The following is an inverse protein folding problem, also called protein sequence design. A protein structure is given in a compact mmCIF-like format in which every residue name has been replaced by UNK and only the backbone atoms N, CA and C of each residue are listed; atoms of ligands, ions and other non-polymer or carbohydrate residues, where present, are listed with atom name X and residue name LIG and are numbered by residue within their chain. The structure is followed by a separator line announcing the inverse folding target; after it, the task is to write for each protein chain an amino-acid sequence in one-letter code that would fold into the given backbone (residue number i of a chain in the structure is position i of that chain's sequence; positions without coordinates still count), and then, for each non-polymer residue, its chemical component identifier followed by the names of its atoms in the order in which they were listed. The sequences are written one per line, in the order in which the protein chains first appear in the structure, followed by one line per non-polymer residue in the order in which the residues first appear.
data_IF_403360046003
#
_entry.id   IF_403360046003
#
_cell.length_a   1.000
_cell.length_b   1.000
_cell.length_c   1.000
_cell.angle_alpha   90.00
_cell.angle_beta   90.00
_cell.angle_gamma   90.00
#
_symmetry.space_group_name_H-M   'P 1'
#
loop_
_entity.id
_entity.type
_entity.pdbx_description
1 polymer ?
#
# COMPACT_ATOMS: atom_id res chain seq x y z
N UNK A 1 7.78 43.17 -39.36
CA UNK A 1 5.69 42.64 -38.59
C UNK A 1 5.62 41.50 -38.96
N UNK A 2 5.82 40.60 -38.43
CA UNK A 2 5.50 39.00 -38.61
C UNK A 2 3.76 38.82 -38.82
N UNK A 3 3.22 38.72 -39.32
CA UNK A 3 1.92 37.99 -38.66
C UNK A 3 1.84 36.65 -38.30
N UNK A 4 1.97 36.21 -37.61
CA UNK A 4 1.87 34.99 -37.12
C UNK A 4 0.30 34.47 -37.21
N UNK A 5 0.00 33.80 -38.48
CA UNK A 5 -1.23 33.40 -38.61
C UNK A 5 -1.39 31.85 -37.83
N UNK A 6 -2.27 31.88 -36.81
CA UNK A 6 -3.13 31.20 -35.67
C UNK A 6 -2.94 30.07 -36.71
N UNK A 7 -3.36 28.41 -36.10
CA UNK A 7 -3.63 27.37 -37.25
C UNK A 7 -5.58 27.90 -37.17
N UNK A 8 -6.01 27.39 -38.32
CA UNK A 8 -7.52 27.22 -38.36
C UNK A 8 -8.15 26.13 -37.44
N UNK A 9 -8.88 26.92 -36.38
CA UNK A 9 -9.64 25.44 -35.54
C UNK A 9 -10.91 25.02 -36.61
N UNK A 10 -10.48 24.02 -36.55
CA UNK A 10 -11.81 23.16 -37.22
C UNK A 10 -12.50 22.78 -36.32
N UNK A 11 -13.78 23.18 -36.23
CA UNK A 11 -14.47 23.27 -34.89
C UNK A 11 -15.64 21.99 -35.27
N UNK A 12 -14.84 21.61 -34.08
CA UNK A 12 -15.69 20.75 -33.31
C UNK A 12 -16.90 20.58 -32.92
N UNK A 13 -18.35 20.55 -33.97
CA UNK A 13 -19.51 20.82 -33.51
C UNK A 13 -20.22 19.75 -32.82
N UNK A 14 -20.15 19.39 -31.46
CA UNK A 14 -21.73 18.38 -31.41
C UNK A 14 -22.76 18.84 -31.63
N UNK A 15 -23.87 18.05 -32.65
CA UNK A 15 -24.97 18.19 -32.94
C UNK A 15 -25.97 17.51 -31.69
N UNK A 16 -26.70 18.08 -30.93
CA UNK A 16 -27.41 18.50 -29.98
C UNK A 16 -29.07 18.27 -30.52
N UNK A 17 -29.54 16.78 -30.23
CA UNK A 17 -30.10 16.28 -30.56
C UNK A 17 -31.30 17.13 -29.79
N UNK A 18 -32.51 17.59 -29.99
CA UNK A 18 -34.27 18.24 -28.97
C UNK A 18 -34.33 16.50 -28.52
N UNK A 19 -34.41 16.35 -27.09
CA UNK A 19 -34.51 15.57 -26.25
C UNK A 19 -36.34 15.54 -25.56
N UNK A 20 -37.10 16.28 -26.35
CA UNK A 20 -38.70 16.57 -25.53
C UNK A 20 -39.59 15.10 -26.09
N UNK A 21 -39.97 15.19 -24.94
CA UNK A 21 -40.63 13.79 -25.49
C UNK A 21 -39.62 12.31 -25.01
N UNK A 22 -38.15 12.58 -24.78
CA UNK A 22 -37.91 11.27 -24.93
C UNK A 22 -37.78 10.99 -23.28
N UNK A 23 -37.33 9.35 -22.50
CA UNK A 23 -36.97 9.74 -20.85
C UNK A 23 -35.96 10.64 -20.69
N UNK A 24 -35.27 11.00 -21.34
CA UNK A 24 -34.28 12.30 -20.76
C UNK A 24 -34.41 13.39 -20.81
N UNK A 25 -35.55 13.82 -21.28
CA UNK A 25 -36.17 15.15 -21.74
C UNK A 25 -35.81 16.18 -20.18
N UNK A 26 -35.96 15.56 -19.15
CA UNK A 26 -35.84 16.08 -17.46
C UNK A 26 -34.06 15.70 -17.38
N UNK A 27 -33.05 15.28 -17.62
CA UNK A 27 -32.17 14.98 -17.18
C UNK A 27 -30.98 16.30 -17.93
N UNK A 28 -30.26 16.91 -16.78
CA UNK A 28 -29.54 18.14 -16.49
C UNK A 28 -28.53 17.95 -15.89
N UNK A 29 -27.25 18.38 -16.35
CA UNK A 29 -25.73 18.53 -15.86
C UNK A 29 -25.03 19.65 -15.71
N UNK A 30 -24.67 19.91 -14.38
CA UNK A 30 -24.24 21.12 -13.67
C UNK A 30 -22.94 20.80 -13.33
N UNK A 31 -22.11 21.86 -12.79
CA UNK A 31 -20.92 22.01 -12.21
C UNK A 31 -21.36 22.52 -10.68
N UNK A 32 -21.12 21.79 -9.39
CA UNK A 32 -21.95 21.97 -8.20
C UNK A 32 -20.80 22.21 -7.22
N UNK A 33 -20.66 22.97 -6.64
CA UNK A 33 -19.75 23.21 -4.97
C UNK A 33 -20.23 22.04 -3.93
N UNK A 34 -20.00 21.08 -3.81
CA UNK A 34 -20.10 20.08 -2.78
C UNK A 34 -19.51 20.74 -1.89
N UNK A 35 -20.75 20.99 -0.51
CA UNK A 35 -20.14 21.18 0.77
C UNK A 35 -20.41 19.88 1.70
N UNK A 36 -19.45 19.59 3.03
CA UNK A 36 -19.80 18.59 3.34
C UNK A 36 -21.53 18.49 3.87
N UNK A 37 -21.69 19.21 4.22
CA UNK A 37 -23.50 19.45 4.82
C UNK A 37 -24.06 18.81 3.46
N UNK A 38 -23.85 19.28 2.89
CA UNK A 38 -24.94 19.42 1.06
C UNK A 38 -24.57 17.35 0.70
N UNK A 39 -23.04 16.97 0.95
CA UNK A 39 -22.88 15.73 0.50
C UNK A 39 -23.62 14.39 1.39
N UNK A 40 -23.92 15.22 3.32
CA UNK A 40 -24.38 14.34 4.05
C UNK A 40 -25.99 14.36 3.54
N UNK A 41 -26.64 15.46 2.98
CA UNK A 41 -28.05 15.74 2.35
C UNK A 41 -27.97 14.56 1.24
N UNK A 42 -26.93 14.27 0.73
CA UNK A 42 -26.97 13.62 -0.34
C UNK A 42 -27.02 11.83 0.12
N UNK A 43 -25.95 11.86 0.79
CA UNK A 43 -25.79 10.21 1.13
C UNK A 43 -26.73 10.24 1.94
N UNK A 44 -27.55 10.69 2.94
CA UNK A 44 -29.14 10.53 2.98
C UNK A 44 -29.94 9.41 2.29
N UNK A 45 -29.97 10.46 0.86
CA UNK A 45 -30.74 9.48 -0.07
C UNK A 45 -30.01 8.21 -0.75
N UNK A 46 -29.05 7.64 0.24
CA UNK A 46 -27.89 6.58 -0.97
C UNK A 46 -29.36 5.56 -0.43
N UNK A 47 -30.26 4.95 -1.09
CA UNK A 47 -30.71 3.56 -0.93
C UNK A 47 -30.60 2.40 -1.08
N UNK A 48 -29.64 2.24 -2.37
CA UNK A 48 -29.50 1.00 -2.74
C UNK A 48 -27.68 0.79 -3.53
N UNK A 49 -26.90 1.40 -2.74
CA UNK A 49 -25.53 0.86 -3.29
C UNK A 49 -24.96 -0.12 -2.27
N UNK A 50 -23.80 -0.67 -2.85
CA UNK A 50 -23.15 -1.47 -2.08
C UNK A 50 -22.50 -0.73 -1.04
N UNK A 51 -22.34 -1.76 -0.06
CA UNK A 51 -20.99 -1.21 1.17
C UNK A 51 -20.27 -0.76 0.59
N UNK A 52 -19.83 1.06 1.20
CA UNK A 52 -18.40 1.52 0.57
C UNK A 52 -17.29 1.09 1.27
N UNK A 53 -16.22 1.19 0.91
CA UNK A 53 -14.84 0.80 0.51
C UNK A 53 -13.95 1.93 1.38
N UNK A 54 -13.64 1.39 2.68
CA UNK A 54 -12.72 2.94 3.18
C UNK A 54 -11.55 2.76 2.87
N UNK A 55 -10.92 2.17 2.20
CA UNK A 55 -9.03 2.54 1.72
C UNK A 55 -9.38 3.54 0.33
N UNK A 56 -10.64 3.04 -0.32
CA UNK A 56 -11.21 4.19 -1.33
C UNK A 56 -11.46 5.82 -0.86
N UNK A 57 -12.02 5.57 0.59
CA UNK A 57 -12.95 6.90 0.90
C UNK A 57 -11.80 7.81 1.59
N UNK A 58 -10.64 7.30 2.34
CA UNK A 58 -9.64 7.45 2.92
C UNK A 58 -8.76 8.33 1.99
N UNK A 59 -8.32 7.57 0.51
CA UNK A 59 -7.49 8.22 -0.49
C UNK A 59 -8.62 9.50 -1.23
N UNK A 60 -9.82 9.23 -1.65
CA UNK A 60 -10.18 10.53 -1.97
C UNK A 60 -10.00 11.52 -1.01
N UNK A 61 -10.82 11.56 0.19
CA UNK A 61 -10.60 12.41 1.10
C UNK A 61 -9.07 12.81 1.40
N UNK A 62 -8.58 12.09 1.51
CA UNK A 62 -6.78 12.83 1.38
C UNK A 62 -6.35 13.73 0.15
N UNK A 63 -6.69 13.04 -1.12
CA UNK A 63 -6.61 14.10 -2.17
C UNK A 63 -7.07 15.39 -2.46
N UNK A 64 -8.32 14.98 -1.37
CA UNK A 64 -8.94 16.59 -1.42
C UNK A 64 -8.27 17.40 -0.72
N UNK A 65 -8.02 16.99 0.57
CA UNK A 65 -6.84 17.69 1.68
C UNK A 65 -5.85 18.52 0.92
N UNK A 66 -5.04 17.48 0.47
CA UNK A 66 -3.96 17.67 -0.07
C UNK A 66 -4.35 18.71 -1.46
N UNK A 67 -5.49 19.23 -1.72
CA UNK A 67 -5.71 19.92 -3.17
C UNK A 67 -5.58 19.03 -4.23
N UNK A 68 -5.31 17.90 -4.50
CA UNK A 68 -4.95 17.27 -5.40
C UNK A 68 -6.14 16.77 -6.46
N UNK A 69 -7.43 16.56 -5.64
CA UNK A 69 -8.46 16.37 -6.11
C UNK A 69 -8.76 17.36 -7.33
N UNK A 70 -9.19 16.22 -8.59
CA UNK A 70 -8.91 17.07 -9.79
C UNK A 70 -10.38 17.38 -10.12
N UNK A 71 -11.09 17.95 -10.42
CA UNK A 71 -12.47 18.06 -10.97
C UNK A 71 -12.26 17.79 -12.62
N UNK A 72 -13.37 16.62 -13.10
CA UNK A 72 -13.16 16.42 -14.12
C UNK A 72 -14.60 16.14 -14.56
N UNK A 73 -14.76 15.72 -15.81
CA UNK A 73 -16.35 15.16 -16.48
C UNK A 73 -17.53 13.91 -15.83
N UNK A 74 -16.40 12.95 -15.00
CA UNK A 74 -16.97 12.25 -14.34
C UNK A 74 -17.56 12.82 -12.98
N UNK A 75 -19.30 12.99 -12.89
CA UNK A 75 -20.21 13.37 -11.79
C UNK A 75 -20.67 12.30 -11.38
N UNK A 76 -21.52 12.69 -10.32
CA UNK A 76 -22.63 12.19 -9.52
C UNK A 76 -23.67 12.37 -10.32
N UNK A 77 -24.88 11.30 -10.10
CA UNK A 77 -25.95 11.55 -10.57
C UNK A 77 -26.96 11.16 -9.68
N UNK A 78 -28.56 11.35 -10.02
CA UNK A 78 -29.60 10.97 -9.17
C UNK A 78 -30.73 10.96 -10.28
N UNK A 79 -31.42 10.18 -9.58
CA UNK A 79 -32.86 9.57 -10.43
C UNK A 79 -33.32 10.54 -10.60
N UNK A 80 -34.59 10.39 -11.30
CA UNK A 80 -36.18 12.03 -11.19
C UNK A 80 -36.48 11.60 -10.08
N UNK A 81 -36.52 10.69 -9.20
CA UNK A 81 -37.15 11.24 -7.58
C UNK A 81 -36.03 11.30 -6.64
N UNK A 82 -35.35 11.71 -7.05
CA UNK A 82 -34.24 12.45 -6.02
C UNK A 82 -33.42 11.27 -5.19
N UNK A 83 -33.14 10.03 -5.80
CA UNK A 83 -32.53 8.89 -4.78
C UNK A 83 -31.21 9.05 -5.34
N UNK A 84 -29.97 8.85 -4.65
CA UNK A 84 -28.90 8.99 -5.17
C UNK A 84 -28.77 7.53 -6.27
N UNK A 85 -28.14 7.63 -7.07
CA UNK A 85 -27.49 6.84 -8.05
C UNK A 85 -26.00 6.54 -8.08
N UNK A 86 -25.16 7.07 -8.06
CA UNK A 86 -23.74 6.73 -7.80
C UNK A 86 -23.07 8.06 -6.99
N UNK A 87 -21.48 7.52 -6.64
CA UNK A 87 -20.73 8.17 -6.30
C UNK A 87 -20.41 8.64 -4.65
N UNK A 88 -21.01 7.32 -4.10
CA UNK A 88 -21.24 7.79 -2.49
C UNK A 88 -19.21 7.41 -2.19
N UNK A 89 -18.84 7.00 -2.67
CA UNK A 89 -17.58 7.37 -2.02
C UNK A 89 -16.47 8.57 -2.33
N UNK A 90 -17.25 9.69 -3.21
CA UNK A 90 -16.90 10.70 -3.21
C UNK A 90 -17.48 11.84 -2.56
N UNK A 91 -18.74 11.60 -2.50
CA UNK A 91 -19.42 12.27 -1.01
C UNK A 91 -19.10 11.95 0.41
N UNK A 92 -18.53 10.86 0.61
CA UNK A 92 -17.89 10.14 1.68
C UNK A 92 -16.91 10.79 2.30
N UNK A 93 -16.17 11.05 0.79
CA UNK A 93 -14.60 11.28 0.88
C UNK A 93 -15.06 13.55 1.41
N UNK A 94 -15.55 13.76 0.73
CA UNK A 94 -16.34 15.25 1.04
C UNK A 94 -16.59 15.36 2.77
N UNK A 95 -17.27 14.68 2.50
CA UNK A 95 -17.20 14.46 4.41
C UNK A 95 -16.22 14.31 5.43
N UNK A 96 -15.25 13.25 5.31
CA UNK A 96 -14.19 12.96 5.60
C UNK A 96 -13.23 13.77 5.80
N UNK A 97 -13.31 14.38 4.83
CA UNK A 97 -12.09 15.88 4.01
C UNK A 97 -12.22 16.96 5.10
N UNK A 98 -13.65 17.34 5.17
CA UNK A 98 -14.17 18.37 5.29
C UNK A 98 -13.82 19.36 4.34
N UNK A 99 -13.68 18.91 2.84
CA UNK A 99 -13.31 20.28 2.13
C UNK A 99 -14.50 20.37 1.50
N UNK A 100 -15.09 21.57 0.57
CA UNK A 100 -15.93 21.66 -0.32
C UNK A 100 -14.92 21.50 -1.69
N UNK A 101 -15.87 20.77 -2.73
CA UNK A 101 -14.80 20.84 -3.87
C UNK A 101 -16.31 20.67 -4.75
N UNK A 102 -15.38 21.36 -6.42
CA UNK A 102 -16.16 21.13 -7.50
C UNK A 102 -16.67 19.66 -8.02
N UNK A 103 -18.12 19.61 -8.72
CA UNK A 103 -18.23 17.76 -9.26
C UNK A 103 -19.39 18.00 -10.26
N UNK A 104 -19.14 17.62 -11.50
CA UNK A 104 -20.34 18.14 -12.09
C UNK A 104 -21.12 16.61 -11.52
N UNK A 105 -22.69 17.29 -11.55
CA UNK A 105 -23.89 16.65 -10.98
C UNK A 105 -24.77 16.49 -12.32
N UNK A 106 -25.49 14.93 -12.26
CA UNK A 106 -26.51 15.01 -13.09
C UNK A 106 -27.84 14.71 -12.38
N UNK A 107 -29.32 15.08 -13.05
CA UNK A 107 -30.49 14.96 -12.43
C UNK A 107 -31.34 14.13 -13.28
N UNK A 108 -32.52 14.04 -12.60
CA UNK A 108 -33.65 13.49 -13.97
C UNK A 108 -33.60 12.13 -14.55
N UNK A 109 -32.34 11.12 -14.24
CA UNK A 109 -32.23 10.30 -14.52
C UNK A 109 -33.38 8.79 -14.31
N UNK A 110 -34.14 8.37 -15.43
CA UNK A 110 -34.86 7.13 -14.80
C UNK A 110 -34.59 5.98 -14.34
N UNK A 111 -34.88 5.42 -13.78
CA UNK A 111 -34.86 4.17 -12.88
C UNK A 111 -34.55 3.11 -14.26
N UNK A 112 -35.30 2.93 -15.44
CA UNK A 112 -35.76 1.90 -16.10
C UNK A 112 -36.13 2.64 -17.11
N UNK A 113 -35.57 2.48 -18.22
CA UNK A 113 -35.31 2.46 -20.03
C UNK A 113 -37.09 1.83 -20.52
N UNK A 114 -38.29 2.23 -21.07
CA UNK A 114 -39.20 1.35 -21.95
C UNK A 114 -38.47 0.65 -22.61
N UNK A 115 -39.04 -0.53 -22.45
CA UNK A 115 -38.84 -1.46 -23.41
C UNK A 115 -37.30 -2.09 -23.67
N UNK A 116 -36.78 -2.22 -23.02
CA UNK A 116 -35.23 -2.53 -22.01
C UNK A 116 -35.89 -3.31 -20.54
N UNK A 117 -35.17 -4.78 -20.45
CA UNK A 117 -35.55 -5.31 -19.27
C UNK A 117 -34.04 -5.14 -18.22
N UNK A 118 -32.68 -4.51 -18.57
CA UNK A 118 -32.13 -4.27 -17.73
C UNK A 118 -32.11 -2.66 -17.04
N UNK A 119 -31.86 -2.35 -15.57
CA UNK A 119 -32.04 -1.17 -15.04
C UNK A 119 -30.76 -0.29 -15.54
N UNK A 120 -31.09 1.13 -15.01
CA UNK A 120 -30.12 1.97 -15.33
C UNK A 120 -28.34 1.97 -14.73
N UNK A 121 -28.64 1.41 -13.70
CA UNK A 121 -27.48 0.53 -12.59
C UNK A 121 -26.44 -0.44 -13.13
N UNK A 122 -27.11 -1.12 -14.39
CA UNK A 122 -26.99 -2.43 -14.95
C UNK A 122 -25.76 -1.85 -15.69
N UNK A 123 -25.74 -0.92 -16.46
CA UNK A 123 -25.10 -0.23 -16.74
C UNK A 123 -23.52 1.10 -16.74
N UNK A 124 -23.91 1.34 -15.52
CA UNK A 124 -22.73 1.83 -14.42
C UNK A 124 -21.35 1.28 -14.01
N UNK A 125 -20.76 1.72 -14.13
CA UNK A 125 -19.43 1.12 -13.81
C UNK A 125 -18.68 -0.48 -14.66
N UNK A 126 -19.22 -0.69 -15.45
CA UNK A 126 -19.17 -1.88 -15.62
C UNK A 126 -17.86 -2.15 -16.76
N UNK A 127 -17.36 -0.85 -17.09
CA UNK A 127 -16.44 -1.04 -17.99
C UNK A 127 -14.59 -0.94 -16.75
N UNK A 128 -13.58 -1.89 -17.96
CA UNK A 128 -12.14 -2.14 -16.92
C UNK A 128 -11.75 -0.89 -16.70
N UNK A 129 -11.80 -0.57 -15.08
CA UNK A 129 -10.91 0.36 -14.94
C UNK A 129 -9.28 0.50 -14.86
N UNK A 130 -9.02 2.09 -15.47
CA UNK A 130 -7.80 1.96 -15.71
C UNK A 130 -6.98 1.66 -14.64
N UNK A 131 -5.72 1.07 -14.37
CA UNK A 131 -5.12 0.94 -13.49
C UNK A 131 -4.03 2.21 -12.63
N UNK A 132 -3.60 2.29 -11.55
CA UNK A 132 -2.84 3.57 -11.46
C UNK A 132 -1.45 3.32 -12.49
N UNK A 133 -1.38 2.25 -12.72
CA UNK A 133 -0.06 2.04 -13.70
C UNK A 133 -0.28 2.85 -14.83
N UNK A 134 -1.44 2.50 -15.61
CA UNK A 134 -2.02 2.82 -16.71
C UNK A 134 -2.07 4.33 -16.46
N UNK A 135 -2.54 4.73 -15.82
CA UNK A 135 -2.70 6.79 -15.58
C UNK A 135 -1.44 7.12 -15.24
N UNK A 136 -0.60 6.54 -14.93
CA UNK A 136 0.87 7.42 -14.99
C UNK A 136 1.32 6.72 -16.10
N UNK A 137 1.84 5.75 -16.95
CA UNK A 137 2.06 5.40 -18.00
C UNK A 137 1.56 6.86 -19.42
N UNK A 138 0.13 6.48 -19.14
CA UNK A 138 -0.85 7.17 -20.45
C UNK A 138 -0.42 8.69 -20.75
N UNK A 139 -0.68 9.39 -19.22
CA UNK A 139 -1.04 10.51 -18.77
C UNK A 139 0.23 11.36 -18.46
N UNK A 140 1.51 10.76 -17.99
CA UNK A 140 2.68 11.56 -17.41
C UNK A 140 4.01 10.94 -17.80
N UNK A 141 3.63 9.69 -19.23
CA UNK A 141 4.86 9.37 -19.54
C UNK A 141 6.10 8.23 -18.98
N UNK A 142 5.39 7.83 -17.71
CA UNK A 142 6.76 7.08 -16.56
C UNK A 142 6.86 5.92 -17.34
N UNK A 143 7.54 5.77 -17.57
CA UNK A 143 8.67 4.44 -17.72
C UNK A 143 8.44 3.23 -16.31
N UNK A 144 8.09 1.98 -16.60
CA UNK A 144 8.17 1.23 -15.58
C UNK A 144 7.07 1.55 -14.39
N UNK A 145 6.17 2.37 -14.57
CA UNK A 145 5.38 2.23 -13.83
C UNK A 145 4.58 1.59 -12.66
N UNK A 146 4.40 0.60 -13.59
CA UNK A 146 4.32 -1.00 -12.23
C UNK A 146 5.13 -1.02 -11.15
N UNK A 147 6.70 -0.50 -11.24
CA UNK A 147 7.47 -0.22 -10.23
C UNK A 147 7.34 0.96 -9.48
N UNK A 148 7.03 2.02 -9.80
CA UNK A 148 7.21 2.93 -9.42
C UNK A 148 5.59 3.22 -8.59
N UNK A 149 4.74 2.41 -8.77
CA UNK A 149 3.53 2.65 -7.91
C UNK A 149 3.46 1.88 -6.85
N UNK A 150 4.42 0.78 -7.13
CA UNK A 150 4.39 -0.14 -6.01
C UNK A 150 5.80 0.12 -4.69
N UNK A 151 6.88 0.78 -4.97
CA UNK A 151 7.68 1.32 -4.33
C UNK A 151 7.06 2.27 -4.08
N UNK A 152 6.44 3.85 -4.82
CA UNK A 152 6.10 4.92 -4.24
C UNK A 152 4.92 4.12 -2.52
N UNK A 153 3.93 3.32 -2.81
CA UNK A 153 3.52 2.40 -1.84
C UNK A 153 4.23 1.91 -0.53
N UNK A 154 5.02 1.71 -1.00
CA UNK A 154 6.26 0.80 0.22
C UNK A 154 6.92 2.02 0.78
N UNK A 155 7.41 2.82 0.16
CA UNK A 155 8.15 4.06 0.93
C UNK A 155 6.84 4.72 2.08
N UNK A 156 5.84 5.02 1.24
CA UNK A 156 5.30 5.82 1.93
C UNK A 156 4.47 4.58 3.12
N UNK A 157 4.26 3.44 3.00
CA UNK A 157 3.98 2.49 4.41
C UNK A 157 5.62 2.69 5.54
N UNK A 158 6.21 2.72 4.71
CA UNK A 158 7.72 2.93 5.77
C UNK A 158 7.93 4.48 6.33
N UNK A 159 7.62 5.48 6.09
CA UNK A 159 7.40 6.72 6.22
C UNK A 159 6.37 6.85 6.91
N UNK A 160 5.15 6.36 6.92
CA UNK A 160 4.18 6.02 7.71
C UNK A 160 4.31 5.24 9.24
N UNK A 161 5.34 4.48 9.17
CA UNK A 161 5.25 3.66 10.76
C UNK A 161 4.40 1.97 10.16
N UNK A 162 4.89 1.55 9.08
CA UNK A 162 4.44 0.17 8.46
C UNK A 162 3.06 0.13 8.91
N UNK A 163 2.12 1.04 8.83
CA UNK A 163 0.84 0.86 9.09
C UNK A 163 -0.03 0.71 8.14
N UNK A 164 -1.24 0.31 7.85
CA UNK A 164 -2.08 0.34 6.49
C UNK A 164 -2.61 1.60 6.09
N UNK A 165 -1.94 2.07 5.06
CA UNK A 165 -1.74 3.87 4.17
C UNK A 165 -3.38 3.46 3.42
N UNK A 166 -4.20 4.38 3.34
CA UNK A 166 -4.90 4.48 2.65
C UNK A 166 -4.51 4.08 0.46
N UNK A 167 -5.48 3.65 -0.77
CA UNK A 167 -5.11 3.65 -1.82
C UNK A 167 -4.27 4.75 -2.14
N UNK A 168 -3.15 4.72 -2.86
CA UNK A 168 -2.67 5.65 -3.24
C UNK A 168 -3.74 6.27 -4.76
N UNK A 169 -2.90 7.61 -5.01
CA UNK A 169 -3.81 8.50 -6.19
C UNK A 169 -2.68 8.52 -7.20
N UNK A 170 -2.91 9.00 -8.20
CA UNK A 170 -1.28 9.69 -8.92
C UNK A 170 -0.69 10.71 -8.69
N UNK A 171 -1.68 11.88 -7.73
CA UNK A 171 -0.67 12.94 -7.44
C UNK A 171 -0.01 12.28 -6.12
N UNK A 172 -0.47 11.62 -5.45
CA UNK A 172 0.00 10.37 -4.16
C UNK A 172 1.43 10.01 -4.78
N UNK A 173 1.46 9.26 -5.90
CA UNK A 173 3.10 8.60 -6.14
C UNK A 173 3.98 9.88 -7.34
N UNK A 174 3.14 10.57 -7.59
CA UNK A 174 4.09 11.59 -8.60
C UNK A 174 4.69 12.37 -7.77
N UNK A 175 4.23 12.54 -6.05
CA UNK A 175 4.42 13.49 -5.40
C UNK A 175 5.53 12.55 -4.14
N UNK A 176 5.82 11.46 -4.42
CA UNK A 176 7.00 10.82 -3.67
C UNK A 176 8.00 10.36 -4.66
N UNK A 177 7.49 10.13 -5.83
CA UNK A 177 8.37 10.05 -7.07
C UNK A 177 9.22 11.42 -7.10
N UNK A 178 8.72 12.50 -7.20
CA UNK A 178 9.45 13.53 -7.00
C UNK A 178 10.81 13.54 -5.77
N UNK A 179 9.73 13.26 -4.76
CA UNK A 179 11.11 13.48 -3.40
C UNK A 179 12.12 12.62 -3.58
N UNK A 180 11.85 11.52 -3.88
CA UNK A 180 13.18 10.74 -4.49
C UNK A 180 13.61 10.48 -5.75
N UNK A 181 13.12 11.32 -6.60
CA UNK A 181 13.32 11.28 -8.21
C UNK A 181 14.96 10.56 -8.15
N UNK A 182 16.09 10.91 -7.54
CA UNK A 182 17.67 10.35 -8.15
C UNK A 182 17.92 8.60 -7.73
N UNK A 183 16.77 8.09 -6.88
CA UNK A 183 16.49 7.05 -6.16
C UNK A 183 15.43 6.40 -6.78
N UNK A 184 14.80 6.73 -7.21
CA UNK A 184 13.90 5.74 -8.58
C UNK A 184 14.77 5.82 -10.01
N UNK A 185 15.24 6.72 -10.20
CA UNK A 185 15.91 6.43 -11.93
C UNK A 185 16.70 5.77 -11.28
N UNK A 186 17.84 5.50 -10.18
CA UNK A 186 18.77 4.27 -10.02
C UNK A 186 17.87 3.26 -10.34
N UNK A 187 16.90 3.13 -9.47
CA UNK A 187 16.08 1.90 -9.23
C UNK A 187 15.07 1.06 -10.80
N UNK A 188 15.11 2.07 -11.03
CA UNK A 188 14.85 1.80 -12.36
C UNK A 188 15.73 1.15 -13.54
N UNK A 189 16.84 1.77 -13.14
CA UNK A 189 18.10 1.03 -13.45
C UNK A 189 18.75 -0.39 -13.38
N UNK A 190 18.50 -0.74 -11.72
CA UNK A 190 19.25 -1.79 -11.17
C UNK A 190 18.63 -2.90 -10.71
N UNK A 191 16.96 -2.49 -10.81
CA UNK A 191 16.15 -3.36 -9.98
C UNK A 191 16.43 -5.02 -10.43
N UNK A 192 16.68 -5.68 -9.15
CA UNK A 192 17.03 -7.15 -9.15
C UNK A 192 15.67 -7.81 -9.58
N UNK A 193 15.71 -8.56 -10.91
CA UNK A 193 14.98 -9.37 -11.18
C UNK A 193 14.97 -11.17 -10.66
N UNK A 194 15.97 -11.38 -10.14
CA UNK A 194 15.69 -13.05 -9.55
C UNK A 194 14.70 -12.93 -8.62
N UNK A 195 14.15 -13.98 -8.37
CA UNK A 195 13.46 -14.38 -7.03
C UNK A 195 13.44 -14.23 -5.39
N UNK A 196 12.67 -13.45 -4.86
CA UNK A 196 12.95 -13.40 -3.55
C UNK A 196 13.75 -11.81 -3.53
N UNK A 197 14.72 -11.40 -4.34
CA UNK A 197 14.93 -10.25 -4.07
C UNK A 197 14.30 -8.92 -4.91
N UNK A 198 13.30 -9.02 -5.51
CA UNK A 198 12.11 -8.19 -6.12
C UNK A 198 11.11 -8.13 -4.85
N UNK A 199 11.60 -7.88 -3.25
CA UNK A 199 9.88 -7.71 -2.66
C UNK A 199 10.40 -6.37 -2.24
N UNK A 200 9.40 -5.90 -2.75
CA UNK A 200 9.14 -3.53 -2.76
C UNK A 200 9.75 -3.68 -1.03
N UNK A 201 9.41 -4.12 -0.03
CA UNK A 201 9.68 -3.34 1.23
C UNK A 201 10.79 -3.46 1.31
N UNK A 202 12.00 -3.98 0.74
CA UNK A 202 13.38 -4.56 0.50
C UNK A 202 14.22 -3.24 -0.48
N UNK A 203 13.19 -3.55 -1.17
CA UNK A 203 13.93 -2.21 -2.41
C UNK A 203 13.07 -0.74 -1.66
N UNK A 204 12.42 -0.52 -1.32
CA UNK A 204 12.19 0.86 -0.65
C UNK A 204 13.41 1.09 0.31
N UNK A 205 13.64 -0.13 1.16
CA UNK A 205 14.87 0.44 2.41
C UNK A 205 15.83 0.34 1.59
N UNK A 206 16.36 -0.06 0.76
CA UNK A 206 17.46 -0.06 -0.40
C UNK A 206 17.37 1.44 -0.95
N UNK A 207 16.10 2.24 -1.24
CA UNK A 207 16.12 3.72 -1.64
C UNK A 207 16.39 4.93 -0.50
N UNK A 208 16.13 4.23 0.79
CA UNK A 208 15.86 4.93 1.69
C UNK A 208 17.85 5.27 2.06
N UNK A 209 18.53 3.61 1.72
CA UNK A 209 19.84 3.74 2.00
C UNK A 209 20.62 4.59 0.47
N UNK A 210 20.06 4.15 -0.26
CA UNK A 210 20.34 5.34 -1.41
C UNK A 210 20.84 6.95 -1.35
N UNK A 211 19.62 7.42 -0.19
CA UNK A 211 19.47 8.39 -0.03
C UNK A 211 20.35 8.95 1.08
N UNK A 212 20.78 7.70 1.82
CA UNK A 212 21.13 8.71 3.11
C UNK A 212 23.17 8.00 3.04
N UNK A 213 23.16 6.97 2.53
CA UNK A 213 24.41 6.17 2.21
C UNK A 213 25.15 5.84 1.00
N UNK A 214 24.43 6.76 -0.59
CA UNK A 214 24.60 5.79 -2.11
C UNK A 214 25.88 5.16 -2.17
N UNK A 215 27.08 5.54 -1.76
CA UNK A 215 28.03 4.30 -2.12
C UNK A 215 28.34 3.30 -1.31
N UNK A 216 28.00 3.20 -0.06
CA UNK A 216 27.77 2.42 0.81
C UNK A 216 26.63 1.37 0.37
N UNK A 217 25.40 1.58 -0.40
CA UNK A 217 24.02 0.97 -0.43
C UNK A 217 24.29 0.37 -1.76
N UNK A 218 24.75 1.06 -2.61
CA UNK A 218 25.66 0.38 -4.10
C UNK A 218 26.18 -0.57 -4.08
N UNK A 219 27.30 -0.86 -3.26
CA UNK A 219 28.20 -1.86 -3.27
C UNK A 219 26.98 -2.78 -2.08
N UNK A 220 26.60 -2.61 -1.35
CA UNK A 220 25.42 -3.26 -0.55
C UNK A 220 24.46 -4.25 -1.27
N UNK A 221 23.79 -3.30 -2.44
CA UNK A 221 22.85 -4.02 -3.08
C UNK A 221 23.51 -4.73 -4.35
N UNK A 222 24.57 -4.63 -4.65
CA UNK A 222 25.32 -5.20 -5.90
C UNK A 222 25.67 -6.41 -5.07
N UNK A 223 26.23 -6.62 -4.06
CA UNK A 223 26.64 -7.87 -3.67
C UNK A 223 25.03 -8.53 -2.67
N UNK A 224 24.41 -8.05 -2.90
CA UNK A 224 22.92 -8.76 -2.20
C UNK A 224 22.22 -9.32 -3.45
N UNK A 225 22.58 -8.59 -5.03
CA UNK A 225 22.07 -9.48 -6.24
C UNK A 225 22.72 -10.05 -6.68
N UNK A 226 24.21 -10.10 -6.51
CA UNK A 226 25.17 -10.99 -7.37
C UNK A 226 25.17 -12.03 -6.14
N UNK A 227 25.46 -12.39 -5.34
CA UNK A 227 25.93 -13.22 -4.11
C UNK A 227 27.19 -13.38 -3.70
N UNK A 228 28.13 -12.28 -5.34
CA UNK A 228 29.68 -12.24 -5.02
C UNK A 228 30.41 -11.84 -3.22
N UNK A 229 31.50 -12.55 -3.02
CA UNK A 229 31.67 -12.22 -1.70
C UNK A 229 31.54 -12.13 -0.52
N UNK A 230 30.39 -12.70 -0.78
CA UNK A 230 29.94 -13.17 0.81
C UNK A 230 30.40 -14.17 1.75
N UNK A 231 30.92 -13.86 3.19
CA UNK A 231 31.42 -14.73 4.00
C UNK A 231 30.13 -15.01 5.06
N UNK A 232 30.47 -16.15 5.58
CA UNK A 232 29.33 -16.26 6.87
C UNK A 232 29.11 -15.24 7.93
N UNK A 233 30.30 -13.90 8.31
CA UNK A 233 30.16 -13.37 9.42
C UNK A 233 29.44 -11.92 8.03
N UNK A 234 29.10 -12.06 7.01
CA UNK A 234 29.03 -10.72 6.47
C UNK A 234 27.70 -10.78 6.57
N UNK A 235 27.12 -9.05 6.63
CA UNK A 235 26.11 -8.66 6.85
C UNK A 235 25.05 -9.52 5.81
N UNK A 236 25.25 -9.05 4.67
CA UNK A 236 24.37 -9.22 3.47
C UNK A 236 24.61 -10.65 3.52
N UNK A 237 25.01 -11.56 3.49
CA UNK A 237 24.65 -13.57 3.63
C UNK A 237 23.58 -13.68 4.08
N UNK A 238 22.83 -13.66 5.84
CA UNK A 238 21.64 -13.88 5.85
C UNK A 238 20.62 -13.30 5.64
N UNK A 239 20.75 -11.99 5.65
CA UNK A 239 20.10 -11.62 4.83
C UNK A 239 19.54 -11.81 3.22
N UNK A 240 20.40 -12.46 2.32
CA UNK A 240 20.08 -12.99 1.05
C UNK A 240 19.17 -14.13 1.26
N UNK A 241 20.04 -14.98 1.66
CA UNK A 241 19.55 -16.43 2.37
C UNK A 241 17.76 -16.38 2.71
N UNK A 242 17.69 -15.29 4.13
CA UNK A 242 16.21 -14.92 4.11
C UNK A 242 15.22 -14.39 3.02
N UNK A 243 16.13 -13.43 2.08
CA UNK A 243 15.41 -13.13 0.94
C UNK A 243 15.11 -14.03 -0.12
N UNK A 244 15.82 -14.87 -0.26
CA UNK A 244 15.42 -16.06 -1.34
C UNK A 244 14.67 -16.81 -1.09
N UNK A 245 14.39 -16.97 0.76
CA UNK A 245 13.72 -18.33 1.14
C UNK A 245 12.11 -17.80 1.24
N UNK A 246 11.83 -16.59 1.01
CA UNK A 246 10.40 -16.03 1.11
C UNK A 246 9.64 -16.69 -0.26
N UNK A 247 8.90 -17.44 0.25
CA UNK A 247 7.98 -17.56 -0.85
C UNK A 247 7.04 -16.45 -1.37
N UNK A 248 6.77 -16.65 -3.12
CA UNK A 248 5.95 -15.55 -3.73
C UNK A 248 4.63 -15.42 -2.79
N UNK A 249 4.58 -14.38 -1.94
CA UNK A 249 3.17 -14.10 -1.62
C UNK A 249 3.16 -12.88 -0.94
N UNK A 250 1.58 -12.83 -0.95
CA UNK A 250 1.08 -11.22 -0.42
C UNK A 250 1.28 -10.69 1.01
N UNK A 251 1.79 -11.73 1.38
CA UNK A 251 1.84 -12.13 3.18
C UNK A 251 2.38 -10.22 3.32
N UNK A 252 1.74 -9.58 4.39
CA UNK A 252 2.05 -8.50 5.22
C UNK A 252 3.68 -8.37 6.03
N UNK A 253 3.19 -9.32 6.95
CA UNK A 253 4.53 -10.00 7.84
C UNK A 253 5.45 -10.13 7.25
N UNK A 254 5.48 -10.96 5.78
CA UNK A 254 6.90 -11.33 4.95
C UNK A 254 7.80 -9.87 4.73
N UNK A 255 6.28 -8.95 4.16
CA UNK A 255 7.02 -7.46 3.46
C UNK A 255 7.24 -7.10 4.88
N UNK A 256 7.29 -6.95 6.11
CA UNK A 256 7.43 -5.92 7.27
C UNK A 256 8.69 -6.24 7.53
N UNK A 257 8.95 -8.14 8.09
CA UNK A 257 10.39 -8.70 8.26
C UNK A 257 11.77 -8.26 7.16
N UNK A 258 11.06 -8.50 5.89
CA UNK A 258 12.00 -8.01 4.80
C UNK A 258 12.34 -6.68 4.75
N UNK A 259 11.47 -5.72 5.13
CA UNK A 259 12.40 -4.16 5.05
C UNK A 259 12.93 -4.11 6.71
N UNK A 260 12.67 -4.59 7.76
CA UNK A 260 13.42 -4.56 8.67
C UNK A 260 14.57 -5.44 8.79
N UNK A 261 14.96 -6.39 8.35
CA UNK A 261 15.96 -7.22 8.10
C UNK A 261 16.79 -6.41 6.95
N UNK A 262 16.36 -5.83 6.28
CA UNK A 262 17.00 -5.29 4.81
C UNK A 262 17.47 -3.68 5.53
N UNK A 263 17.14 -3.33 6.61
CA UNK A 263 16.92 -2.30 7.43
C UNK A 263 18.70 -2.24 8.33
N UNK A 264 18.53 -3.24 8.55
CA UNK A 264 19.54 -3.73 9.96
C UNK A 264 20.63 -4.48 9.15
N UNK A 265 20.19 -4.98 8.47
CA UNK A 265 21.72 -5.46 7.99
C UNK A 265 22.43 -4.59 7.19
N UNK A 266 21.58 -3.80 6.39
CA UNK A 266 21.77 -2.63 5.38
C UNK A 266 23.41 -1.49 6.70
N UNK A 267 22.44 -1.30 7.44
CA UNK A 267 22.86 -0.37 8.50
C UNK A 267 24.62 -1.00 8.89
N UNK A 268 24.60 -2.44 9.46
CA UNK A 268 25.26 -2.93 9.91
C UNK A 268 26.76 -3.16 8.84
N UNK A 269 26.41 -3.23 7.53
CA UNK A 269 27.25 -3.26 6.30
C UNK A 269 27.81 -2.28 6.29
N UNK A 270 27.05 -1.11 6.36
CA UNK A 270 27.75 0.68 6.58
C UNK A 270 28.67 1.06 7.74
N UNK A 271 28.17 0.31 8.86
CA UNK A 271 29.10 0.70 9.89
C UNK A 271 30.21 -0.39 9.67
N UNK A 272 30.43 -1.51 8.74
CA UNK A 272 31.40 -2.37 8.93
C UNK A 272 31.59 -3.48 10.08
N UNK A 273 30.05 -3.30 10.17
CA UNK A 273 30.19 -4.72 11.74
C UNK A 273 29.69 -5.73 11.65
N UNK A 274 30.40 -7.04 11.98
CA UNK A 274 29.81 -8.81 11.40
C UNK A 274 28.67 -8.86 11.97
N UNK A 275 28.01 -9.25 11.22
CA UNK A 275 26.40 -9.69 11.31
C UNK A 275 26.10 -11.08 10.54
N UNK A 276 26.31 -12.20 11.10
CA UNK A 276 26.15 -13.17 10.49
C UNK A 276 24.67 -14.24 10.73
N UNK A 277 24.17 -13.50 11.46
CA UNK A 277 22.68 -14.19 11.65
C UNK A 277 21.32 -12.95 11.22
N UNK A 278 20.42 -13.36 11.13
CA UNK A 278 19.36 -12.74 10.26
C UNK A 278 18.58 -12.11 11.72
N UNK A 279 18.75 -10.64 11.25
CA UNK A 279 17.88 -9.83 12.05
C UNK A 279 16.63 -9.36 11.38
N UNK A 280 15.21 -9.41 11.93
CA UNK A 280 14.24 -9.41 10.74
C UNK A 280 13.13 -8.51 11.74
N UNK A 281 13.46 -8.72 13.09
CA UNK A 281 11.96 -7.82 13.76
C UNK A 281 12.63 -6.64 14.59
N UNK A 282 13.97 -6.01 14.24
CA UNK A 282 14.22 -4.49 15.25
C UNK A 282 13.81 -3.70 14.34
N UNK A 283 12.92 -3.00 14.82
CA UNK A 283 12.69 -1.93 14.20
C UNK A 283 14.28 -0.40 14.29
N UNK A 284 15.19 -0.28 14.49
CA UNK A 284 16.22 0.31 15.49
C UNK A 284 16.97 1.34 14.23
N UNK A 285 17.40 -0.18 13.49
CA UNK A 285 17.72 0.46 11.98
C UNK A 285 16.85 0.62 11.17
N UNK A 286 15.47 0.69 10.93
CA UNK A 286 14.65 1.27 10.23
C UNK A 286 14.06 2.62 10.70
N UNK A 287 14.26 3.04 12.15
CA UNK A 287 13.99 4.07 12.84
C UNK A 287 15.21 5.43 12.14
N UNK A 288 16.29 4.66 12.37
CA UNK A 288 17.62 5.89 12.48
C UNK A 288 17.95 6.19 10.73
N UNK A 289 17.76 5.34 10.10
CA UNK A 289 16.93 5.17 8.59
C UNK A 289 16.42 5.99 8.30
N UNK A 290 14.71 6.38 9.05
CA UNK A 290 13.88 7.23 8.58
C UNK A 290 14.37 8.43 9.23
N UNK A 291 15.18 8.99 10.48
CA UNK A 291 15.62 9.76 10.94
C UNK A 291 16.66 10.37 10.25
N UNK A 292 17.34 9.81 9.43
CA UNK A 292 18.51 10.39 8.15
C UNK A 292 18.10 11.08 7.04
N UNK A 293 16.17 10.37 6.93
CA UNK A 293 15.84 11.10 5.45
C UNK A 293 15.74 12.79 6.12
N UNK A 294 15.56 13.32 6.84
CA UNK A 294 14.85 14.46 7.80
C UNK A 294 13.63 14.86 6.99
N UNK A 295 13.80 16.15 6.26
CA UNK A 295 12.58 16.73 5.63
C UNK A 295 11.97 15.73 4.10
N UNK A 296 12.24 14.70 3.78
CA UNK A 296 11.84 13.76 3.05
C UNK A 296 10.94 13.12 2.93
N UNK A 297 11.11 12.00 4.33
CA UNK A 297 10.49 11.55 5.27
C UNK A 297 9.32 12.10 5.89
N UNK A 298 9.38 13.72 6.48
CA UNK A 298 8.41 14.31 7.17
C UNK A 298 7.55 14.63 5.56
N UNK A 299 7.81 15.16 4.69
CA UNK A 299 6.86 15.49 3.44
C UNK A 299 6.50 14.24 3.12
N UNK A 300 6.74 13.10 2.77
CA UNK A 300 5.83 11.93 2.60
C UNK A 300 4.88 11.41 3.61
N UNK A 301 5.02 11.43 4.59
CA UNK A 301 4.13 11.32 5.67
C UNK A 301 2.99 12.54 5.50
N UNK A 302 3.57 13.55 5.83
CA UNK A 302 2.90 14.41 5.63
C UNK A 302 1.63 14.46 4.53
N UNK A 303 1.87 14.18 2.72
CA UNK A 303 0.39 13.69 2.17
C UNK A 303 -0.17 12.40 2.86
N UNK A 304 0.14 12.37 4.06
CA UNK A 304 -1.12 11.05 4.71
C UNK A 304 -1.46 11.71 5.70
N UNK A 305 -1.42 13.25 5.82
CA UNK A 305 -1.76 13.58 7.24
C UNK A 305 -0.91 13.06 8.73
N UNK A 306 -0.02 12.65 8.40
CA UNK A 306 0.48 11.87 10.13
C UNK A 306 2.11 12.48 9.58
N UNK A 307 2.72 12.43 11.04
CA UNK A 307 3.97 12.50 11.55
C UNK A 307 4.63 10.91 11.32
N UNK A 308 6.04 11.47 10.64
CA UNK A 308 6.79 10.17 10.69
C UNK A 308 7.26 9.62 12.22
N UNK A 309 7.14 8.37 11.94
CA UNK A 309 6.91 7.54 13.27
C UNK A 309 8.81 7.66 14.01
N UNK A 310 8.88 7.99 15.38
CA UNK A 310 9.79 7.65 16.25
C UNK A 310 9.76 5.93 16.74
N UNK A 311 10.75 5.31 15.14
CA UNK A 311 10.75 4.22 15.24
C UNK A 311 11.95 3.86 16.43
N UNK A 312 11.76 4.10 17.86
CA UNK A 312 12.62 3.32 18.68
C UNK A 312 12.96 1.59 19.00
N UNK A 313 13.94 1.40 19.36
CA UNK A 313 14.10 0.28 19.88
C UNK A 313 12.73 -0.60 19.86
N UNK A 314 12.56 -1.83 19.23
CA UNK A 314 11.38 -2.57 20.61
C UNK A 314 12.15 -2.78 21.62
N UNK A 315 11.45 -1.71 22.82
CA UNK A 315 11.85 -2.76 24.08
C UNK A 315 12.17 -4.01 23.77
N UNK A 316 13.59 -4.86 24.83
CA UNK A 316 13.41 -6.39 24.47
C UNK A 316 12.50 -6.94 24.83
N UNK A 317 11.62 -7.40 24.00
CA UNK A 317 9.75 -8.01 24.59
C UNK A 317 10.58 -9.19 25.74
N UNK A 318 10.22 -8.43 26.61
CA UNK A 318 10.73 -9.57 28.27
C UNK A 318 9.99 -10.33 28.05
N UNK A 319 11.08 -11.31 27.66
CA UNK A 319 11.26 -12.68 27.34
C UNK A 319 10.82 -13.23 29.03
N UNK A 320 10.60 -12.58 29.55
CA UNK A 320 10.28 -13.20 31.46
C UNK A 320 8.52 -12.68 31.13
N UNK A 321 7.84 -12.30 30.51
CA UNK A 321 6.69 -11.91 30.65
C UNK A 321 5.78 -12.23 29.70
N UNK A 322 6.21 -13.26 28.65
CA UNK A 322 5.57 -14.35 28.25
C UNK A 322 5.46 -15.32 29.16
N UNK A 323 4.17 -15.38 29.58
CA UNK A 323 3.84 -16.25 30.91
C UNK A 323 3.57 -17.71 29.78
N UNK A 324 3.85 -18.82 30.88
CA UNK A 324 3.86 -19.64 29.83
C UNK A 324 2.81 -20.22 29.11
N UNK A 325 3.61 -21.09 27.81
CA UNK A 325 2.41 -21.16 26.85
C UNK A 325 1.01 -21.83 27.04
N UNK A 326 -0.59 -21.56 27.03
CA UNK A 326 -1.40 -22.02 27.41
C UNK A 326 -1.86 -23.17 26.89
N UNK A 327 -2.54 -24.20 28.03
CA UNK A 327 -2.66 -25.63 27.62
C UNK A 327 -3.49 -25.31 26.13
N UNK A 328 -4.23 -24.41 25.53
CA UNK A 328 -4.93 -24.54 24.33
C UNK A 328 -3.69 -24.34 23.57
N UNK A 329 -2.48 -23.41 23.57
CA UNK A 329 -1.56 -23.76 22.55
C UNK A 329 -0.46 -24.74 22.91
N UNK A 330 -0.30 -25.83 23.65
CA UNK A 330 0.10 -26.81 23.77
C UNK A 330 -0.22 -28.08 22.76
N UNK A 331 -1.81 -28.13 22.93
CA UNK A 331 -2.49 -28.82 22.86
C UNK A 331 -2.47 -28.84 21.39
N UNK A 332 -2.86 -27.25 20.72
CA UNK A 332 -2.99 -27.00 19.53
C UNK A 332 -1.70 -27.34 18.99
N UNK A 333 -0.30 -27.37 19.41
CA UNK A 333 1.00 -27.30 19.29
C UNK A 333 1.31 -29.13 18.79
N UNK A 334 0.54 -30.08 19.57
CA UNK A 334 0.79 -31.45 19.65
C UNK A 334 0.11 -31.97 18.27
N UNK A 335 -0.78 -31.16 18.48
CA UNK A 335 -1.91 -32.02 17.23
C UNK A 335 -1.55 -31.68 15.87
N UNK A 336 -0.26 -30.46 15.73
CA UNK A 336 -0.10 -29.99 14.44
C UNK A 336 1.37 -31.53 13.83
N UNK A 337 0.25 -31.74 12.73
CA UNK A 337 1.47 -32.51 11.50
C UNK A 337 2.60 -31.91 10.92
N UNK A 338 3.51 -32.29 11.04
CA UNK A 338 4.73 -31.79 10.47
C UNK A 338 4.77 -32.04 8.82
N UNK A 339 5.73 -30.99 8.18
CA UNK A 339 5.92 -29.86 8.69
C UNK A 339 4.98 -28.64 8.67
N UNK A 340 5.12 -27.76 10.03
CA UNK A 340 4.13 -27.15 10.20
C UNK A 340 4.84 -25.61 10.75
N UNK A 341 4.33 -24.44 10.45
CA UNK A 341 4.50 -23.04 10.61
C UNK A 341 4.14 -22.81 12.08
N UNK A 342 4.18 -21.07 12.50
CA UNK A 342 3.63 -20.01 13.48
C UNK A 342 2.60 -19.87 13.24
N UNK A 343 2.09 -19.31 11.59
CA UNK A 343 0.97 -19.29 10.92
C UNK A 343 -0.01 -20.31 11.26
N UNK A 344 0.55 -21.97 11.06
CA UNK A 344 -0.88 -22.82 11.60
C UNK A 344 -0.66 -23.22 13.34
N UNK A 345 -0.28 -22.86 13.65
CA UNK A 345 -0.54 -22.55 14.79
C UNK A 345 -1.64 -21.65 15.71
N UNK A 346 -1.53 -20.39 14.73
CA UNK A 346 -1.70 -18.92 15.07
C UNK A 346 -3.22 -18.97 14.86
N UNK A 347 -3.47 -19.67 13.74
CA UNK A 347 -4.75 -19.71 13.12
C UNK A 347 -5.70 -20.31 13.51
N UNK A 348 -5.37 -21.68 14.60
CA UNK A 348 -6.38 -22.37 15.42
C UNK A 348 -6.02 -21.96 16.78
N UNK A 349 -5.81 -20.96 17.06
CA UNK A 349 -5.81 -20.05 18.53
C UNK A 349 -7.10 -19.19 18.19
N UNK A 350 -7.77 -18.58 19.20
CA UNK A 350 -8.90 -18.04 18.94
C UNK A 350 -8.09 -16.77 19.04
N UNK A 351 -8.20 -15.88 18.20
CA UNK A 351 -7.46 -14.64 17.94
C UNK A 351 -6.15 -14.08 17.44
N UNK A 352 -5.54 -15.33 16.72
CA UNK A 352 -4.19 -15.09 15.93
C UNK A 352 -3.15 -14.67 16.70
N UNK A 353 -2.49 -15.80 18.09
CA UNK A 353 -2.08 -14.97 19.19
C UNK A 353 -0.98 -13.97 19.09
N UNK A 354 -0.40 -13.05 19.39
CA UNK A 354 0.41 -12.92 19.52
C UNK A 354 1.63 -12.67 20.18
N UNK A 355 1.64 -14.30 20.67
CA UNK A 355 2.26 -14.96 21.89
C UNK A 355 2.91 -16.32 20.78
N UNK A 356 2.55 -16.64 19.61
CA UNK A 356 2.81 -17.73 19.08
C UNK A 356 4.58 -17.71 19.06
N UNK A 357 5.30 -16.70 18.30
CA UNK A 357 6.69 -16.28 18.33
C UNK A 357 7.29 -16.47 19.61
N UNK A 358 7.23 -16.13 20.40
CA UNK A 358 7.43 -16.16 22.28
C UNK A 358 7.42 -17.85 22.48
N UNK A 359 6.37 -18.16 22.33
CA UNK A 359 6.42 -20.25 22.28
C UNK A 359 7.05 -20.89 21.97
N UNK A 360 7.12 -20.48 20.61
CA UNK A 360 8.23 -21.14 19.75
C UNK A 360 9.62 -21.58 20.20
N UNK A 361 9.96 -19.73 20.60
CA UNK A 361 11.56 -19.49 21.04
C UNK A 361 11.74 -20.34 22.19
N UNK A 362 10.74 -20.67 23.10
CA UNK A 362 10.21 -21.59 24.15
C UNK A 362 10.77 -22.92 23.63
N UNK A 363 9.73 -23.50 23.32
CA UNK A 363 9.54 -24.73 22.80
C UNK A 363 10.73 -24.93 22.40
N UNK A 364 11.76 -24.58 21.54
CA UNK A 364 12.77 -24.97 20.84
C UNK A 364 13.69 -24.84 21.70
N UNK A 365 13.78 -24.19 22.42
CA UNK A 365 14.86 -23.81 24.10
C UNK A 365 14.07 -25.33 24.45
N UNK A 366 13.29 -25.76 25.26
CA UNK A 366 12.92 -27.01 25.85
C UNK A 366 13.68 -28.13 25.26
N UNK A 367 13.11 -28.37 23.58
CA UNK A 367 13.93 -28.98 22.82
C UNK A 367 12.15 -29.85 22.13
N UNK A 368 11.32 -29.13 22.63
CA UNK A 368 10.10 -29.90 22.49
C UNK A 368 9.92 -29.82 20.91
N UNK A 369 10.03 -29.00 20.24
CA UNK A 369 10.05 -28.75 18.76
C UNK A 369 11.73 -28.26 18.14
N UNK A 370 11.68 -28.76 16.74
CA UNK A 370 13.21 -28.91 16.27
C UNK A 370 12.43 -27.94 14.86
N UNK A 371 13.55 -27.14 14.08
CA UNK A 371 14.05 -26.95 13.06
C UNK A 371 13.49 -28.40 11.99
N UNK A 372 12.49 -28.10 11.03
CA UNK A 372 12.46 -28.76 9.33
C UNK A 372 12.86 -28.11 8.20
N UNK A 373 12.71 -26.71 8.60
CA UNK A 373 12.67 -26.27 7.17
C UNK A 373 12.46 -24.73 7.37
N UNK A 374 12.80 -23.77 6.74
CA UNK A 374 12.28 -22.12 7.31
C UNK A 374 11.19 -21.73 7.65
N UNK A 375 11.03 -21.66 9.30
CA UNK A 375 10.50 -20.99 9.38
C UNK A 375 9.27 -22.66 9.67
N UNK A 376 10.01 -23.92 9.57
CA UNK A 376 8.56 -24.87 10.11
C UNK A 376 8.91 -25.40 10.83
N UNK A 377 8.72 -26.45 11.70
CA UNK A 377 8.82 -26.88 12.56
C UNK A 377 8.28 -28.40 13.06
N UNK A 378 8.90 -29.06 13.82
CA UNK A 378 8.67 -30.73 13.81
C UNK A 378 8.46 -31.36 15.69
N UNK A 379 7.56 -31.14 15.95
CA UNK A 379 7.40 -32.26 17.67
C UNK A 379 8.19 -32.91 17.32
N UNK A 380 8.95 -32.49 18.94
CA UNK A 380 9.84 -33.85 19.57
C UNK A 380 9.15 -35.07 20.66
N UNK A 381 9.48 -35.75 20.36
CA UNK A 381 9.06 -36.85 21.89
C UNK A 381 9.08 -36.20 23.19
N UNK A 382 9.96 -35.09 23.47
CA UNK A 382 9.48 -33.97 24.63
C UNK A 382 8.80 -33.34 24.90
N UNK A 383 7.85 -32.90 23.82
CA UNK A 383 7.16 -32.05 23.59
C UNK A 383 5.48 -31.94 24.32
N UNK A 384 5.94 -30.70 25.84
CA UNK A 384 5.08 -30.82 27.05
C UNK A 384 5.08 -31.86 28.35
N UNK A 385 6.24 -32.73 28.06
CA UNK A 385 6.98 -33.18 29.24
C UNK A 385 8.28 -32.24 29.72
#
# INVERSE_FOLDING_TARGET
MSKTKSPPQSAFQILATDVAGTPFENVRFQFVRVTPQLAQDWLARNKRNRKPKPDTVTGYARDMRNGEWVTNHQGGAFFADGDLMDFQHRLMAVVESQQTVMMVVSTGWPKKLPKQKACMMDAVDIGRVRSLRDQLELQHGIANAADVVKLSGALAALCCGMEKIGKNSPGTVLAIAEIYAPEFKWMAENIARAHGLRIVSSSAVIMLGLAAWPEPTRKFYEQLKTGLNLTEKHAVYPLRNFLLSLRSGNNYDDKRMAALATAHHLKAFVEGKPCGSLVSQSKAALGQLLALQGDRAKRVAALFGVTPPVLAEDRPVDNKSAGPASPEALAIGQSLRPPWSASDLAARLDGGSRRVGAWLADWKQRGWIEPVGFGQYRVTEKFGK
#
